data_IF_078664492131
#
_entry.id   IF_078664492131
#
_cell.length_a   1.000
_cell.length_b   1.000
_cell.length_c   1.000
_cell.angle_alpha   90.00
_cell.angle_beta   90.00
_cell.angle_gamma   90.00
#
_symmetry.space_group_name_H-M   'P 1'
#
loop_
_entity.id
_entity.type
_entity.pdbx_description
1 polymer ?
#
# COMPACT_ATOMS: atom_id res chain seq x y z
N UNK A 1 11.46 12.78 -4.62
CA UNK A 1 11.31 13.35 -5.58
C UNK A 1 11.08 15.17 -5.51
N UNK A 2 11.89 16.07 -6.19
CA UNK A 2 11.32 17.43 -5.76
C UNK A 2 9.78 18.07 -6.30
N UNK A 3 9.10 18.17 -5.87
CA UNK A 3 7.35 18.66 -6.24
C UNK A 3 7.39 19.15 -7.64
N UNK A 4 8.47 19.71 -8.45
CA UNK A 4 8.24 20.53 -9.49
C UNK A 4 8.49 19.47 -10.59
N UNK A 5 8.81 18.62 -10.26
CA UNK A 5 8.65 16.89 -11.43
C UNK A 5 7.70 16.30 -10.72
N UNK A 6 7.08 16.35 -10.39
CA UNK A 6 5.58 15.71 -9.72
C UNK A 6 4.43 15.61 -11.28
N UNK A 7 4.56 14.09 -12.12
CA UNK A 7 3.40 14.17 -13.06
C UNK A 7 2.10 14.81 -12.63
N UNK A 8 1.22 15.34 -13.96
CA UNK A 8 0.01 15.51 -13.45
C UNK A 8 -0.67 14.33 -13.36
N UNK A 9 -2.12 14.94 -13.33
CA UNK A 9 -3.26 13.50 -12.78
C UNK A 9 -3.15 12.71 -13.94
N UNK A 10 -3.31 13.15 -14.84
CA UNK A 10 -3.56 12.57 -16.57
C UNK A 10 -2.24 11.98 -16.47
N UNK A 11 -1.23 12.32 -16.78
CA UNK A 11 0.38 11.80 -16.99
C UNK A 11 0.44 10.47 -16.02
N UNK A 12 0.14 10.76 -14.68
CA UNK A 12 -0.13 9.40 -13.82
C UNK A 12 -1.04 8.39 -13.68
N UNK A 13 -2.19 9.08 -14.37
CA UNK A 13 -3.91 7.70 -15.11
C UNK A 13 -2.91 7.18 -15.94
N UNK A 14 -2.40 7.90 -17.31
CA UNK A 14 -1.97 7.08 -18.76
C UNK A 14 -0.61 6.45 -17.88
N UNK A 15 0.25 6.60 -17.25
CA UNK A 15 1.13 5.58 -16.72
C UNK A 15 0.39 4.22 -16.08
N UNK A 16 -0.13 4.45 -15.32
CA UNK A 16 -1.05 3.23 -14.58
C UNK A 16 -1.84 2.42 -15.60
N UNK A 17 -2.63 2.77 -16.54
CA UNK A 17 -3.01 2.25 -17.61
C UNK A 17 -2.07 1.44 -18.13
N UNK A 18 -0.98 1.52 -18.39
CA UNK A 18 -0.02 0.60 -19.11
C UNK A 18 0.50 -0.31 -18.40
N UNK A 19 -0.18 -0.92 -16.66
CA UNK A 19 0.26 -1.83 -16.10
C UNK A 19 -0.81 -2.72 -16.44
N UNK A 20 -0.58 -4.31 -16.60
CA UNK A 20 -0.97 -5.10 -16.33
C UNK A 20 -1.89 -5.65 -15.41
N UNK A 21 -3.31 -5.33 -15.47
CA UNK A 21 -3.94 -5.80 -13.88
C UNK A 21 -5.67 -6.60 -14.01
N UNK A 22 -4.86 -7.81 -14.80
CA UNK A 22 -6.22 -8.45 -14.90
C UNK A 22 -5.55 -9.12 -13.97
N UNK A 23 -7.00 -9.60 -12.90
CA UNK A 23 -6.90 -9.93 -11.77
C UNK A 23 -6.95 -11.92 -11.48
N UNK A 24 -6.91 -12.30 -12.62
CA UNK A 24 -6.96 -13.99 -13.08
C UNK A 24 -5.58 -13.84 -13.47
N UNK A 25 -4.80 -12.78 -13.81
CA UNK A 25 -3.58 -13.40 -13.86
C UNK A 25 -2.22 -13.86 -12.72
N UNK A 26 -2.04 -15.50 -13.18
CA UNK A 26 -1.15 -16.06 -11.91
C UNK A 26 0.07 -14.98 -11.17
N UNK A 27 0.88 -14.26 -12.51
CA UNK A 27 2.01 -13.73 -11.93
C UNK A 27 1.62 -12.70 -11.03
N UNK A 28 0.69 -12.16 -11.64
CA UNK A 28 0.36 -10.79 -10.13
C UNK A 28 -0.28 -11.25 -9.29
N UNK A 29 -1.13 -12.24 -9.29
CA UNK A 29 -1.36 -13.47 -7.79
C UNK A 29 -0.60 -13.55 -6.84
N UNK A 30 0.66 -14.33 -8.20
CA UNK A 30 2.01 -14.68 -7.34
C UNK A 30 2.60 -13.61 -6.70
N UNK A 31 2.43 -12.15 -6.84
CA UNK A 31 3.00 -10.82 -6.98
C UNK A 31 2.86 -10.62 -5.46
N UNK A 32 1.43 -10.31 -5.31
CA UNK A 32 0.47 -10.24 -3.79
C UNK A 32 0.48 -11.03 -2.85
N UNK A 33 1.10 -12.51 -3.04
CA UNK A 33 0.56 -13.44 -1.92
C UNK A 33 1.28 -12.55 -0.51
N UNK A 34 2.64 -12.40 -0.74
CA UNK A 34 2.81 -11.78 0.71
C UNK A 34 1.99 -11.08 1.22
N UNK A 35 1.42 -10.13 0.98
CA UNK A 35 -0.07 -8.94 1.47
C UNK A 35 -0.92 -10.36 1.87
N UNK A 36 -1.45 -10.98 0.84
CA UNK A 36 -2.47 -11.58 1.24
C UNK A 36 -2.07 -12.53 2.58
N UNK A 37 -0.83 -13.45 2.70
CA UNK A 37 -0.50 -13.88 4.12
C UNK A 37 0.05 -13.51 5.00
N UNK A 38 0.54 -12.05 5.01
CA UNK A 38 0.65 -10.68 5.90
C UNK A 38 -0.78 -10.86 6.55
N UNK A 39 -2.09 -10.75 5.98
CA UNK A 39 -3.61 -10.68 6.14
C UNK A 39 -4.23 -11.97 7.14
N UNK A 40 -3.78 -13.06 6.64
CA UNK A 40 -4.48 -14.38 6.83
C UNK A 40 -3.57 -14.98 8.24
N UNK A 41 -2.54 -14.16 8.01
CA UNK A 41 -1.65 -14.64 9.53
C UNK A 41 -1.73 -13.96 10.83
N UNK A 42 -2.28 -12.42 10.88
CA UNK A 42 -2.39 -11.93 11.63
C UNK A 42 -4.34 -11.75 12.13
N UNK A 43 -4.81 -12.09 11.09
CA UNK A 43 -6.51 -11.59 11.18
C UNK A 43 -7.12 -13.30 10.37
N UNK A 44 -7.97 -13.47 11.17
CA UNK A 44 -9.13 -14.34 10.93
C UNK A 44 -10.01 -13.86 9.67
N UNK A 45 -10.66 -14.92 9.44
CA UNK A 45 -12.22 -14.69 8.38
C UNK A 45 -12.92 -13.27 8.90
N UNK A 46 -13.57 -12.82 8.27
CA UNK A 46 -14.77 -11.99 8.73
C UNK A 46 -14.78 -10.46 9.33
N UNK A 47 -13.13 -10.12 9.26
CA UNK A 47 -12.30 -8.96 9.18
C UNK A 47 -12.92 -8.09 7.67
N UNK A 48 -12.75 -6.93 8.14
CA UNK A 48 -13.46 -5.76 7.24
C UNK A 48 -12.17 -4.82 7.03
N UNK A 49 -11.72 -5.01 5.70
CA UNK A 49 -10.49 -4.22 5.25
C UNK A 49 -10.69 -3.56 4.23
N UNK A 50 -9.36 -2.41 3.99
CA UNK A 50 -9.74 -1.55 3.46
C UNK A 50 -8.29 -1.71 2.26
N UNK A 51 -8.35 -1.57 0.71
CA UNK A 51 -7.76 -1.61 -0.31
C UNK A 51 -6.98 -0.58 -0.53
N UNK A 52 -6.04 0.32 -0.28
CA UNK A 52 -6.14 1.34 -0.23
C UNK A 52 -4.87 1.99 -1.69
N UNK A 53 -5.01 2.17 -2.73
CA UNK A 53 -4.64 2.07 -4.09
C UNK A 53 -4.71 1.20 -5.00
N UNK A 54 -6.35 0.65 -4.70
CA UNK A 54 -6.82 -0.56 -5.47
C UNK A 54 -6.27 -0.95 -6.99
N UNK A 55 -6.52 0.62 -7.50
CA UNK A 55 -6.19 0.59 -9.56
C UNK A 55 -7.48 0.48 -10.29
N UNK A 56 -7.12 -0.65 -10.90
CA UNK A 56 -7.94 -0.75 -12.29
C UNK A 56 -8.44 -2.12 -12.06
N UNK A 57 -7.06 -3.13 -11.09
CA UNK A 57 -6.91 -4.74 -10.95
C UNK A 57 -7.09 -5.14 -9.88
N UNK A 58 -7.86 -5.04 -8.74
CA UNK A 58 -7.93 -5.15 -7.18
C UNK A 58 -7.92 -6.22 -7.00
N UNK A 59 -6.95 -6.94 -7.13
CA UNK A 59 -6.43 -8.62 -7.15
C UNK A 59 -6.38 -8.73 -5.65
N UNK A 60 -5.71 -8.17 -4.31
CA UNK A 60 -5.93 -8.08 -3.41
C UNK A 60 -7.19 -8.57 -2.72
N UNK A 61 -8.47 -7.55 -3.23
CA UNK A 61 -9.46 -7.50 -2.84
C UNK A 61 -9.95 -8.63 -3.10
N UNK A 62 -9.83 -9.21 -4.15
CA UNK A 62 -10.74 -10.41 -4.95
C UNK A 62 -10.17 -11.62 -3.84
N UNK A 63 -8.71 -12.18 -3.95
CA UNK A 63 -8.30 -12.81 -3.04
C UNK A 63 -8.74 -12.84 -1.84
N UNK A 64 -8.77 -11.93 -0.67
CA UNK A 64 -8.98 -11.89 0.15
C UNK A 64 -10.53 -12.24 0.59
N UNK A 65 -11.69 -11.63 -0.44
CA UNK A 65 -12.78 -11.99 -0.42
C UNK A 65 -13.32 -13.45 -0.90
N UNK A 66 -12.04 -14.09 -1.36
CA UNK A 66 -12.23 -15.58 -1.59
C UNK A 66 -12.03 -16.28 -0.46
N UNK A 67 -11.42 -15.84 0.78
CA UNK A 67 -10.65 -16.28 1.87
C UNK A 67 -11.89 -15.83 2.80
N UNK A 68 -12.97 -15.07 2.62
CA UNK A 68 -13.59 -15.00 3.20
C UNK A 68 -13.99 -13.39 4.63
N UNK A 69 -12.93 -12.45 4.09
CA UNK A 69 -12.95 -11.21 4.35
C UNK A 69 -13.43 -10.03 3.62
N UNK A 70 -14.19 -9.03 4.56
CA UNK A 70 -15.17 -8.15 3.80
C UNK A 70 -13.84 -6.96 3.44
N UNK A 71 -14.05 -6.72 2.14
CA UNK A 71 -13.32 -5.74 1.55
C UNK A 71 -13.68 -4.04 0.62
N UNK A 72 -13.74 -3.04 1.37
CA UNK A 72 -13.38 -2.19 0.70
C UNK A 72 -12.37 -1.39 -0.23
N UNK A 73 -12.64 -1.03 -1.05
CA UNK A 73 -11.50 -0.46 -2.35
C UNK A 73 -11.95 1.15 -2.11
N UNK A 74 -10.25 1.67 -2.27
CA UNK A 74 -9.91 3.29 -2.63
C UNK A 74 -9.05 3.54 -3.87
N UNK A 75 -9.38 3.96 -4.65
CA UNK A 75 -7.89 4.91 -5.52
C UNK A 75 -8.64 6.13 -5.81
N UNK A 76 -7.77 6.99 -5.75
CA UNK A 76 -8.13 8.63 -5.99
C UNK A 76 -8.56 8.52 -7.58
N UNK A 77 -7.78 7.57 -8.30
CA UNK A 77 -7.72 7.67 -9.90
C UNK A 77 -8.91 7.35 -10.17
N UNK A 78 -9.25 6.05 -10.08
CA UNK A 78 -10.13 4.99 -10.30
C UNK A 78 -11.13 4.40 -9.74
N UNK A 79 -11.06 4.56 -8.28
CA UNK A 79 -11.89 4.08 -7.46
C UNK A 79 -12.23 5.13 -6.28
N UNK A 80 -12.53 6.48 -6.76
CA UNK A 80 -12.82 7.96 -5.68
C UNK A 80 -13.77 7.55 -4.52
N UNK A 81 -14.20 6.32 -4.03
CA UNK A 81 -15.05 6.30 -3.39
C UNK A 81 -14.72 6.93 -1.69
N UNK A 82 -15.64 8.74 -1.70
CA UNK A 82 -14.92 9.15 -1.02
C UNK A 82 -15.58 8.26 0.63
N UNK A 83 -16.50 7.74 0.76
CA UNK A 83 -17.21 6.60 1.51
C UNK A 83 -16.19 6.11 2.65
N UNK A 84 -15.30 5.48 1.45
CA UNK A 84 -14.18 4.70 2.13
C UNK A 84 -13.27 5.35 2.80
N UNK A 85 -13.40 6.41 2.97
CA UNK A 85 -12.31 7.02 3.54
C UNK A 85 -13.20 7.84 5.07
N UNK A 86 -14.82 7.47 5.39
CA UNK A 86 -15.34 7.81 6.41
C UNK A 86 -15.53 6.73 7.17
N UNK A 87 -15.03 5.49 6.90
CA UNK A 87 -15.00 4.24 7.52
C UNK A 87 -14.12 3.71 8.47
N UNK A 88 -14.32 2.98 9.62
CA UNK A 88 -13.42 2.71 9.99
C UNK A 88 -12.91 0.66 10.08
N UNK A 89 -11.68 0.36 9.64
CA UNK A 89 -11.18 -1.04 9.61
C UNK A 89 -10.59 -1.67 10.37
N UNK A 90 -10.57 -3.01 10.27
CA UNK A 90 -9.84 -3.82 11.09
C UNK A 90 -8.36 -3.76 10.31
N UNK A 91 -7.90 -4.12 9.01
CA UNK A 91 -6.96 -3.76 8.47
C UNK A 91 -6.90 -2.89 7.44
N UNK A 92 -5.77 -2.32 7.04
CA UNK A 92 -5.57 -1.81 5.56
C UNK A 92 -4.28 -2.57 4.56
N UNK A 93 -4.91 -2.89 3.70
CA UNK A 93 -3.39 -3.31 2.85
C UNK A 93 -3.45 -1.97 1.56
N UNK A 94 -1.98 -1.55 1.36
CA UNK A 94 -1.53 -0.79 0.42
C UNK A 94 -0.48 -1.32 -0.09
N UNK A 95 -0.59 -1.82 -1.55
CA UNK A 95 0.42 -2.37 -2.30
C UNK A 95 0.45 -1.85 -4.03
N UNK A 96 2.30 -1.56 -3.87
CA UNK A 96 3.05 -0.55 -4.83
C UNK A 96 1.87 0.97 -4.55
N UNK A 97 1.88 1.41 -3.19
CA UNK A 97 1.04 2.53 -3.55
C UNK A 97 1.90 3.38 -2.56
N UNK A 98 2.26 3.32 -1.65
CA UNK A 98 3.29 4.00 -0.89
C UNK A 98 3.96 4.85 -1.72
N UNK A 99 5.14 4.60 -2.63
CA UNK A 99 5.85 5.04 -2.67
C UNK A 99 5.54 6.53 -3.91
N UNK A 100 4.14 6.31 -4.26
CA UNK A 100 3.86 7.48 -5.12
C UNK A 100 3.00 8.41 -3.90
N UNK A 101 3.21 8.53 -2.83
CA UNK A 101 2.66 9.61 -1.78
C UNK A 101 3.38 10.89 -2.34
N UNK A 102 2.77 11.97 -2.52
CA UNK A 102 3.36 13.36 -2.56
C UNK A 102 3.44 13.96 -0.98
N UNK A 103 2.63 13.18 0.05
CA UNK A 103 2.41 13.59 1.30
C UNK A 103 2.46 12.50 2.19
N UNK A 104 3.70 11.40 2.90
CA UNK A 104 3.41 10.59 3.51
C UNK A 104 2.94 10.79 4.88
N UNK A 105 3.25 11.90 5.27
CA UNK A 105 2.60 12.16 6.58
C UNK A 105 1.29 12.29 6.64
N UNK A 106 0.64 12.89 5.84
CA UNK A 106 -0.82 12.97 5.82
C UNK A 106 -1.25 11.75 5.23
N UNK A 107 -0.13 10.73 4.84
CA UNK A 107 -1.13 9.50 4.48
C UNK A 107 -0.93 8.37 5.78
N UNK A 108 0.10 8.46 6.58
CA UNK A 108 0.46 7.21 7.50
C UNK A 108 -0.73 8.01 8.49
N UNK A 109 -0.83 9.34 8.73
CA UNK A 109 -2.22 9.94 9.72
C UNK A 109 -3.65 9.39 9.20
N UNK A 110 -3.72 9.54 7.67
CA UNK A 110 -4.98 8.96 7.39
C UNK A 110 -4.99 7.30 7.96
N UNK A 111 -4.12 6.50 7.62
CA UNK A 111 -3.69 5.15 8.00
C UNK A 111 -4.60 5.42 9.39
N UNK A 112 -3.71 5.84 10.20
CA UNK A 112 -3.81 5.66 11.49
C UNK A 112 -5.06 6.19 11.96
N UNK A 113 -6.18 7.26 11.15
CA UNK A 113 -7.62 7.46 11.85
C UNK A 113 -8.80 6.47 10.80
N UNK A 114 -8.37 5.62 10.03
CA UNK A 114 -9.23 4.39 9.38
C UNK A 114 -8.84 3.39 10.24
N UNK A 115 -8.01 2.85 10.58
CA UNK A 115 -7.65 1.70 11.83
C UNK A 115 -8.68 2.10 12.87
N UNK A 116 -8.90 0.96 13.08
CA UNK A 116 -9.42 0.41 15.20
C UNK A 116 -8.04 0.69 15.94
N UNK A 117 -7.87 0.73 16.85
CA UNK A 117 -6.98 0.48 17.73
C UNK A 117 -6.71 -0.81 17.40
N UNK A 118 -5.25 -1.74 17.49
CA UNK A 118 -4.93 -2.83 17.10
C UNK A 118 -4.81 -2.95 16.19
N UNK A 119 -5.35 -2.31 14.97
CA UNK A 119 -5.82 -2.21 13.26
C UNK A 119 -4.57 -2.77 12.92
N UNK A 120 -4.70 -3.67 11.92
CA UNK A 120 -3.18 -4.00 11.20
C UNK A 120 -3.42 -3.10 9.82
N UNK A 121 -2.06 -2.74 9.56
CA UNK A 121 -1.43 -1.65 8.37
C UNK A 121 -0.16 -2.62 7.65
N UNK A 122 -0.84 -3.08 6.49
CA UNK A 122 0.24 -3.94 5.60
C UNK A 122 0.57 -3.04 4.47
N UNK A 123 1.75 -2.66 4.21
CA UNK A 123 2.20 -1.93 3.37
C UNK A 123 3.37 -2.62 2.31
N UNK A 124 3.22 -2.85 1.00
CA UNK A 124 4.21 -3.64 -0.09
C UNK A 124 4.68 -2.55 -0.95
N UNK A 125 5.83 -2.15 -0.62
CA UNK A 125 6.99 -1.08 -1.25
C UNK A 125 7.94 -1.58 -0.91
N UNK A 126 9.20 -1.41 -1.78
CA UNK A 126 10.53 -1.54 -2.32
C UNK A 126 11.35 -0.82 -1.10
N UNK A 127 11.77 -1.07 -0.12
CA UNK A 127 13.02 -0.45 0.64
C UNK A 127 13.98 -0.32 0.24
N UNK A 128 14.63 0.90 0.02
CA UNK A 128 15.73 0.69 -0.13
C UNK A 128 16.67 0.54 0.96
N UNK A 129 17.58 -0.26 0.41
CA UNK A 129 18.42 -1.15 1.70
C UNK A 129 19.86 -0.67 1.52
N UNK A 130 20.89 -1.68 1.97
CA UNK A 130 22.11 -0.54 2.08
C UNK A 130 23.10 -1.54 0.97
N UNK A 131 22.48 -2.60 0.44
CA UNK A 131 23.35 -3.13 -0.56
C UNK A 131 22.33 -2.91 -2.28
N UNK A 132 21.70 -2.25 -2.10
CA UNK A 132 21.09 -1.23 -3.50
C UNK A 132 22.11 -0.78 -3.79
N UNK A 133 22.44 -0.29 -4.70
CA UNK A 133 23.31 0.65 -6.00
C UNK A 133 21.75 1.35 -6.28
N UNK A 134 21.51 2.33 -5.83
CA UNK A 134 20.83 3.45 -6.14
C UNK A 134 20.89 3.85 -7.37
N UNK A 135 22.11 4.93 -7.92
CA UNK A 135 22.01 5.00 -9.56
C UNK A 135 21.67 3.75 -10.72
N UNK A 136 21.69 2.72 -10.29
CA UNK A 136 21.17 1.43 -10.70
C UNK A 136 19.79 0.86 -10.76
N UNK A 137 19.15 1.05 -9.71
CA UNK A 137 18.17 0.72 -8.61
C UNK A 137 17.04 0.79 -9.79
N UNK A 138 16.35 -0.42 -10.49
CA UNK A 138 15.55 -0.34 -11.54
C UNK A 138 13.95 0.62 -10.87
N UNK A 139 13.53 0.67 -9.63
CA UNK A 139 12.53 1.46 -9.02
C UNK A 139 12.54 2.91 -9.18
N UNK A 140 13.64 3.25 -9.33
CA UNK A 140 13.49 4.88 -9.80
C UNK A 140 13.25 5.15 -11.10
N UNK A 141 12.95 4.41 -11.98
CA UNK A 141 12.91 4.94 -13.45
C UNK A 141 10.93 4.87 -13.64
N UNK A 142 10.36 4.25 -12.85
CA UNK A 142 9.11 4.91 -12.62
C UNK A 142 9.20 6.51 -12.43
N UNK A 143 8.73 7.58 -13.13
CA UNK A 143 8.28 8.21 -13.43
C UNK A 143 7.19 8.77 -12.14
N UNK A 144 6.22 7.74 -11.87
CA UNK A 144 5.00 8.31 -10.85
C UNK A 144 6.01 7.78 -9.33
N UNK A 145 7.26 7.37 -8.92
CA UNK A 145 7.52 7.34 -8.01
C UNK A 145 8.47 8.49 -7.28
N UNK A 146 7.56 9.04 -6.52
CA UNK A 146 7.91 10.24 -5.46
C UNK A 146 8.97 10.14 -4.36
N UNK A 147 8.89 9.05 -3.67
CA UNK A 147 9.49 8.90 -2.63
C UNK A 147 10.40 7.29 -2.64
N UNK A 148 11.08 7.20 -1.63
CA UNK A 148 12.18 5.75 -1.81
C UNK A 148 12.09 5.62 0.11
N UNK A 149 11.39 4.75 0.50
CA UNK A 149 11.48 4.94 1.98
C UNK A 149 13.03 3.68 2.43
N UNK A 150 13.85 4.23 3.04
CA UNK A 150 14.87 3.61 3.90
C UNK A 150 13.73 2.72 4.96
N UNK A 151 14.49 1.37 5.72
CA UNK A 151 13.88 0.93 6.59
C UNK A 151 13.74 1.75 7.66
N UNK A 152 14.74 2.36 7.95
CA UNK A 152 14.63 3.50 9.04
C UNK A 152 13.93 4.76 9.17
N UNK A 153 13.37 5.03 7.81
CA UNK A 153 12.92 5.90 7.71
C UNK A 153 11.27 4.96 7.79
N UNK A 154 11.05 4.17 7.20
CA UNK A 154 9.97 3.73 7.25
C UNK A 154 9.64 3.53 9.10
N UNK A 155 10.71 2.61 9.30
CA UNK A 155 9.97 3.06 10.87
C UNK A 155 9.82 4.07 11.79
N UNK A 156 10.55 5.29 11.55
CA UNK A 156 10.79 6.47 12.34
C UNK A 156 9.00 6.97 11.84
N UNK A 157 8.56 7.19 10.40
CA UNK A 157 6.96 6.72 10.09
C UNK A 157 6.06 6.86 10.98
N UNK A 158 6.24 5.39 10.69
CA UNK A 158 5.43 4.35 11.37
C UNK A 158 5.17 4.88 13.04
N UNK A 159 6.48 5.11 13.82
CA UNK A 159 6.47 5.74 15.35
C UNK A 159 5.33 7.15 15.48
N UNK A 160 5.68 7.83 14.23
CA UNK A 160 5.56 9.24 14.27
C UNK A 160 4.02 9.15 14.41
N UNK A 161 3.30 7.94 14.05
CA UNK A 161 1.98 7.98 13.70
C UNK A 161 1.50 6.83 14.38
N UNK A 162 1.75 6.67 15.25
CA UNK A 162 1.30 5.49 17.14
C UNK A 162 1.01 4.01 16.04
N UNK A 163 1.83 3.97 15.24
CA UNK A 163 2.38 2.76 15.16
C UNK A 163 3.56 1.86 15.34
N UNK A 164 2.93 0.72 15.66
CA UNK A 164 4.33 -0.35 16.17
C UNK A 164 4.61 -1.40 15.02
N UNK A 165 5.48 -1.54 14.81
CA UNK A 165 6.06 -2.73 13.96
C UNK A 165 6.15 -3.81 14.23
N UNK A 166 5.51 -4.59 13.40
CA UNK A 166 5.58 -6.35 13.73
C UNK A 166 6.69 -6.90 12.80
N UNK A 167 7.11 -6.42 11.50
CA UNK A 167 7.78 -6.95 10.48
C UNK A 167 8.15 -6.05 9.54
N UNK A 168 9.39 -5.43 9.27
CA UNK A 168 9.87 -4.71 8.49
C UNK A 168 11.33 -5.50 7.52
N UNK A 169 10.41 -5.87 6.46
CA UNK A 169 11.24 -6.35 5.50
C UNK A 169 11.59 -5.69 4.10
N UNK A 170 12.52 -6.41 3.49
CA UNK A 170 12.83 -5.15 2.13
C UNK A 170 11.39 -4.67 1.27
N UNK A 171 10.96 -5.58 1.38
CA UNK A 171 9.52 -5.31 0.56
C UNK A 171 7.83 -5.33 1.20
N UNK A 172 8.13 -5.43 2.17
CA UNK A 172 6.75 -6.03 3.62
C UNK A 172 6.95 -5.28 4.16
N UNK A 173 5.91 -4.01 4.65
CA UNK A 173 5.89 -3.87 6.08
C UNK A 173 5.00 -4.23 6.80
N UNK A 174 4.61 -4.52 8.26
CA UNK A 174 3.46 -5.04 8.15
C UNK A 174 3.61 -4.51 10.03
N UNK A 175 2.20 -3.32 10.58
CA UNK A 175 2.44 -2.33 11.63
C UNK A 175 0.80 -2.63 12.31
N UNK A 176 1.04 -2.45 13.22
CA UNK A 176 -0.56 -2.21 14.56
C UNK A 176 -0.19 -1.00 14.74
N UNK A 177 -1.96 -0.48 14.95
CA UNK A 177 -2.29 1.12 15.45
C UNK A 177 -2.11 0.76 16.78
N UNK A 178 -1.30 1.22 17.79
CA UNK A 178 -1.09 1.73 19.28
C UNK A 178 -2.26 2.01 19.99
#
# INVERSE_FOLDING_TARGET
MHPQHYLTREEEKARYLTHNNDVNDPGYQKFVRPVIQAVTTHLAPNHHGLDYGAGTGPVITKLLREKGYSMTTYDPIFIPNSDALNTTYDFIVCCEVAEHFHDPQTEFHRFHQLLHPGGLLVIKTELLTSDINFPNWYYINDPTHTLFYSTEGMRRLLTQHDFQSVDISPRLVIAKKT
#
